data_IF_773326666866
#
_entry.id   IF_773326666866
#
_cell.length_a   1.000
_cell.length_b   1.000
_cell.length_c   1.000
_cell.angle_alpha   90.00
_cell.angle_beta   90.00
_cell.angle_gamma   90.00
#
_symmetry.space_group_name_H-M   'P 1'
#
loop_
_entity.id
_entity.type
_entity.pdbx_description
1 polymer ?
#
# COMPACT_ATOMS: atom_id res chain seq x y z
N UNK A 1 0.45 13.86 11.50
CA UNK A 1 1.30 14.34 11.54
C UNK A 1 2.29 15.63 12.45
N UNK A 2 1.63 16.00 13.77
CA UNK A 2 1.84 16.74 15.03
C UNK A 2 3.07 16.06 15.48
N UNK A 3 2.82 14.89 15.55
CA UNK A 3 3.45 13.55 16.41
C UNK A 3 4.73 13.80 15.69
N UNK A 4 5.61 13.27 14.06
CA UNK A 4 6.18 13.37 13.55
C UNK A 4 7.07 14.70 13.54
N UNK A 5 6.35 15.69 13.62
CA UNK A 5 7.29 17.20 13.67
C UNK A 5 7.58 17.47 15.32
N UNK A 6 7.10 17.05 15.90
CA UNK A 6 7.56 17.06 17.81
C UNK A 6 8.89 16.30 17.87
N UNK A 7 8.73 14.58 17.14
CA UNK A 7 9.89 14.06 16.85
C UNK A 7 10.88 14.77 16.43
N UNK A 8 10.72 15.67 15.14
CA UNK A 8 11.63 16.33 14.28
C UNK A 8 12.17 17.61 15.17
N UNK A 9 11.24 18.56 16.49
CA UNK A 9 11.74 19.76 16.87
C UNK A 9 12.62 19.06 18.00
N UNK A 10 12.15 18.04 18.78
CA UNK A 10 12.90 17.75 19.69
C UNK A 10 14.09 17.28 19.18
N UNK A 11 14.07 16.28 18.22
CA UNK A 11 15.13 15.05 18.11
C UNK A 11 16.30 16.04 17.37
N UNK A 12 16.37 17.20 16.17
CA UNK A 12 17.30 18.04 16.22
C UNK A 12 18.39 18.41 17.04
N UNK A 13 18.16 18.55 18.17
CA UNK A 13 19.18 19.43 19.45
C UNK A 13 19.58 18.10 19.62
N UNK A 14 19.34 16.92 19.50
CA UNK A 14 20.52 15.88 20.31
C UNK A 14 20.92 14.69 18.69
N UNK A 15 20.97 15.54 17.60
CA UNK A 15 21.83 15.20 16.36
C UNK A 15 23.45 14.98 16.77
N UNK A 16 23.76 13.95 17.21
CA UNK A 16 25.30 14.24 17.10
C UNK A 16 25.96 13.15 15.72
N UNK A 17 26.96 14.37 14.92
CA UNK A 17 27.50 14.21 13.69
C UNK A 17 28.15 13.02 13.50
N UNK A 18 29.11 12.87 14.53
CA UNK A 18 29.71 11.48 14.72
C UNK A 18 29.26 10.26 14.43
N UNK A 19 27.56 9.82 14.85
CA UNK A 19 27.11 8.68 14.34
C UNK A 19 26.77 9.00 12.77
N UNK A 20 26.56 9.43 11.65
CA UNK A 20 26.90 9.27 10.13
C UNK A 20 27.76 8.54 9.96
N UNK A 21 29.51 8.49 11.07
CA UNK A 21 30.21 8.01 9.97
C UNK A 21 30.36 6.47 10.60
N UNK A 22 30.50 5.58 10.06
CA UNK A 22 30.63 5.64 8.17
C UNK A 22 28.99 5.94 7.80
N UNK A 23 28.92 7.10 6.54
CA UNK A 23 27.72 7.30 5.79
C UNK A 23 26.94 5.39 5.83
N UNK A 24 27.73 4.83 5.05
CA UNK A 24 27.17 4.22 3.60
C UNK A 24 28.23 2.64 4.35
N UNK A 25 27.96 1.92 5.87
CA UNK A 25 28.38 1.14 5.92
C UNK A 25 28.51 -0.40 5.01
N UNK A 26 27.05 -0.33 4.75
CA UNK A 26 26.80 -1.54 4.20
C UNK A 26 27.24 -1.27 1.80
N UNK A 27 27.88 -0.30 2.12
CA UNK A 27 27.99 0.24 0.34
C UNK A 27 26.78 0.63 0.10
N UNK A 28 26.54 0.91 -1.58
CA UNK A 28 25.28 0.75 -2.78
C UNK A 28 24.48 -0.45 -2.60
N UNK A 29 25.14 -1.57 -2.22
CA UNK A 29 24.30 -2.95 -2.32
C UNK A 29 22.93 -2.77 -0.90
N UNK A 30 23.46 -2.28 0.22
CA UNK A 30 22.84 -1.95 1.30
C UNK A 30 21.77 -0.85 1.34
N UNK A 31 22.37 -0.05 0.50
CA UNK A 31 21.01 1.94 0.47
C UNK A 31 20.30 0.68 -0.93
N UNK A 32 20.10 0.34 -1.81
CA UNK A 32 19.19 -0.99 -2.31
C UNK A 32 18.44 -1.67 -1.93
N UNK A 33 19.10 -2.45 -1.27
CA UNK A 33 17.84 -3.46 -0.49
C UNK A 33 17.21 -2.74 0.75
N UNK A 34 17.76 -1.53 1.51
CA UNK A 34 17.16 -0.50 2.48
C UNK A 34 15.72 0.30 1.55
N UNK A 35 16.11 0.48 0.69
CA UNK A 35 14.94 1.27 -0.47
C UNK A 35 13.91 0.30 -0.69
N UNK A 36 14.10 -0.76 -1.28
CA UNK A 36 12.78 -2.20 -1.14
C UNK A 36 12.46 -2.16 -0.19
N UNK A 37 12.91 -2.44 1.11
CA UNK A 37 12.02 -2.73 2.42
C UNK A 37 11.14 -1.00 2.95
N UNK A 38 11.99 0.02 2.58
CA UNK A 38 11.50 1.19 3.13
C UNK A 38 10.09 1.59 2.32
N UNK A 39 10.17 1.14 1.28
CA UNK A 39 9.24 1.26 0.00
C UNK A 39 7.61 1.07 0.77
N UNK A 40 7.67 0.64 1.77
CA UNK A 40 6.30 -0.32 2.28
C UNK A 40 5.83 1.24 3.73
N UNK A 41 7.15 2.15 3.22
CA UNK A 41 6.39 3.25 4.42
C UNK A 41 5.86 4.23 2.90
N UNK A 42 5.68 4.51 2.44
CA UNK A 42 5.24 5.29 1.29
C UNK A 42 3.82 4.89 0.61
N UNK A 43 3.27 3.39 0.88
CA UNK A 43 1.89 3.10 0.24
C UNK A 43 1.39 4.08 1.33
N UNK A 44 -0.15 3.98 0.69
CA UNK A 44 -1.37 4.78 0.92
C UNK A 44 -2.02 5.49 0.26
N UNK A 45 -1.01 6.50 -0.95
CA UNK A 45 -1.03 7.61 -1.53
C UNK A 45 -2.27 7.04 -2.20
N UNK A 46 -2.50 5.79 -2.63
CA UNK A 46 -3.67 5.49 -3.39
C UNK A 46 -4.90 5.02 -2.62
N UNK A 47 -5.22 5.48 -1.68
CA UNK A 47 -6.11 5.63 -0.75
C UNK A 47 -7.05 7.12 -0.85
N UNK A 48 -6.36 7.80 -1.38
CA UNK A 48 -7.07 9.12 -1.96
C UNK A 48 -7.91 8.63 -3.01
N UNK A 49 -7.59 8.00 -3.88
CA UNK A 49 -8.33 7.75 -4.71
C UNK A 49 -9.74 6.94 -4.88
N UNK A 50 -10.16 6.60 -3.57
CA UNK A 50 -10.59 5.67 -3.21
C UNK A 50 -12.14 6.57 -2.84
N UNK A 51 -11.99 7.96 -2.11
CA UNK A 51 -12.74 9.07 -1.97
C UNK A 51 -12.79 9.73 -3.11
N UNK A 52 -12.73 9.16 -4.53
CA UNK A 52 -12.83 9.74 -5.74
C UNK A 52 -14.65 10.35 -5.95
N UNK A 53 -15.16 9.63 -5.20
CA UNK A 53 -16.61 9.64 -5.10
C UNK A 53 -17.56 11.05 -4.55
N UNK A 54 -16.73 11.48 -3.15
CA UNK A 54 -16.78 11.84 -2.16
C UNK A 54 -16.13 13.41 -2.60
N UNK A 55 -15.16 13.84 -3.72
CA UNK A 55 -14.54 14.95 -3.94
C UNK A 55 -15.34 15.77 -5.27
N UNK A 56 -15.75 16.85 -5.17
CA UNK A 56 -16.85 17.99 -5.70
C UNK A 56 -15.87 17.88 -7.01
N UNK A 57 -15.00 18.29 -6.92
CA UNK A 57 -13.55 18.28 -8.20
C UNK A 57 -12.94 17.33 -8.62
N UNK A 58 -12.98 15.96 -8.74
CA UNK A 58 -12.06 14.93 -8.55
C UNK A 58 -10.80 14.69 -9.82
N UNK A 59 -11.37 15.53 -10.95
CA UNK A 59 -10.29 15.84 -12.02
C UNK A 59 -8.80 16.61 -11.38
N UNK A 60 -8.87 17.08 -10.75
CA UNK A 60 -7.81 18.15 -10.32
C UNK A 60 -7.40 17.92 -8.73
N UNK A 61 -8.40 17.51 -7.76
CA UNK A 61 -8.18 17.95 -6.18
C UNK A 61 -7.59 16.53 -5.90
N UNK A 62 -8.22 15.61 -7.05
CA UNK A 62 -7.57 13.70 -6.36
C UNK A 62 -5.92 14.06 -6.87
N UNK A 63 -5.68 14.21 -7.79
CA UNK A 63 -4.01 14.52 -8.25
C UNK A 63 -3.63 15.43 -7.57
N UNK A 64 -3.59 16.64 -7.32
CA UNK A 64 -3.07 17.23 -6.03
C UNK A 64 -2.92 16.90 -5.15
N UNK A 65 -3.55 16.39 -3.98
CA UNK A 65 -4.20 15.43 -2.94
C UNK A 65 -2.80 14.25 -2.90
N UNK A 66 -3.06 13.56 -4.29
CA UNK A 66 -2.24 12.47 -4.27
C UNK A 66 -0.53 12.95 -4.75
N UNK A 67 -0.20 14.02 -5.27
CA UNK A 67 1.39 14.67 -5.84
C UNK A 67 1.63 15.18 -4.36
N UNK A 68 0.69 16.71 -3.61
CA UNK A 68 1.79 16.96 -2.63
C UNK A 68 1.51 16.04 -1.31
N UNK A 69 0.67 15.35 -1.00
CA UNK A 69 0.91 13.61 0.05
C UNK A 69 1.86 13.34 -0.08
N UNK A 70 2.43 12.86 -0.79
CA UNK A 70 3.78 11.84 -1.11
C UNK A 70 4.62 12.98 -1.26
N UNK A 71 5.27 13.91 -1.89
CA UNK A 71 5.72 14.80 -1.57
C UNK A 71 6.21 15.15 -0.22
N UNK A 72 5.29 15.88 0.68
CA UNK A 72 5.03 16.05 2.14
C UNK A 72 5.74 14.89 2.81
N UNK A 73 5.33 13.83 2.66
CA UNK A 73 5.49 12.13 3.32
C UNK A 73 6.86 12.27 3.02
N UNK A 74 7.79 12.21 1.59
CA UNK A 74 8.94 11.79 1.20
C UNK A 74 10.16 13.19 1.99
N UNK A 75 9.69 13.87 2.28
CA UNK A 75 10.10 14.75 2.97
C UNK A 75 10.31 14.91 4.17
N UNK A 76 9.26 14.79 5.11
CA UNK A 76 9.35 13.73 6.48
C UNK A 76 9.90 12.66 6.42
N UNK A 77 10.22 11.44 5.66
CA UNK A 77 11.16 10.77 5.57
C UNK A 77 12.23 11.34 5.91
N UNK A 78 12.91 11.63 4.93
CA UNK A 78 14.28 11.90 4.81
C UNK A 78 14.73 13.00 6.15
N UNK A 79 13.93 14.04 6.08
CA UNK A 79 14.21 14.56 8.03
C UNK A 79 14.07 13.48 9.09
N UNK A 80 13.31 12.70 9.09
CA UNK A 80 13.13 11.38 10.53
C UNK A 80 14.30 10.62 9.79
N UNK A 81 14.67 10.22 9.14
CA UNK A 81 15.74 9.28 8.89
C UNK A 81 17.03 9.93 9.53
N UNK A 82 17.26 11.09 9.28
CA UNK A 82 18.54 11.99 9.46
C UNK A 82 18.82 11.75 10.68
N UNK A 83 17.18 12.57 11.36
CA UNK A 83 17.52 13.16 12.92
C UNK A 83 17.44 11.73 13.79
N UNK A 84 16.69 10.60 13.16
CA UNK A 84 17.14 8.86 14.14
C UNK A 84 18.59 8.28 14.17
N UNK A 85 18.67 8.53 12.91
CA UNK A 85 20.53 8.47 12.95
C UNK A 85 21.32 8.87 13.06
N UNK A 86 21.06 10.48 13.60
CA UNK A 86 22.20 11.24 14.29
C UNK A 86 21.54 11.29 15.45
N UNK A 87 20.81 11.03 16.17
CA UNK A 87 20.60 10.78 18.01
C UNK A 87 20.88 9.42 18.35
N UNK A 88 20.97 8.37 17.47
CA UNK A 88 21.45 6.77 17.74
C UNK A 88 22.16 6.34 16.80
N UNK A 89 22.87 5.53 17.24
CA UNK A 89 24.09 4.77 16.28
C UNK A 89 23.05 3.95 15.45
N UNK A 90 23.20 3.62 14.19
CA UNK A 90 22.76 2.50 13.11
C UNK A 90 22.37 1.19 13.66
N UNK A 91 23.60 0.96 14.63
CA UNK A 91 23.00 -1.05 14.62
C UNK A 91 22.72 -1.01 15.87
N UNK A 92 22.06 -0.14 16.93
CA UNK A 92 20.85 0.01 17.81
C UNK A 92 19.75 -0.02 17.92
N UNK A 93 19.45 0.58 15.86
CA UNK A 93 18.27 0.93 15.87
C UNK A 93 17.25 -0.12 15.60
N UNK A 94 17.66 -1.42 15.66
CA UNK A 94 16.97 -2.62 15.13
C UNK A 94 16.29 -2.94 16.52
N UNK A 95 15.00 -2.04 16.59
CA UNK A 95 13.83 -2.07 17.69
C UNK A 95 12.58 -1.69 17.38
N UNK A 96 11.10 -2.26 17.98
CA UNK A 96 10.20 -2.05 17.38
C UNK A 96 10.05 -0.85 17.24
N UNK A 97 9.94 -0.25 17.81
CA UNK A 97 9.70 1.92 18.35
C UNK A 97 11.30 2.17 18.11
N UNK A 98 11.39 2.57 17.06
CA UNK A 98 12.76 3.20 16.82
C UNK A 98 12.78 4.74 17.52
N UNK A 99 11.99 5.54 16.63
CA UNK A 99 11.29 6.91 17.26
C UNK A 99 11.28 6.94 19.46
N UNK A 100 10.74 6.42 19.35
CA UNK A 100 10.56 6.59 21.16
C UNK A 100 11.75 6.21 21.59
N UNK A 101 12.50 5.11 21.13
CA UNK A 101 13.86 4.29 21.63
C UNK A 101 15.03 5.78 22.00
N UNK A 102 14.79 6.94 20.56
CA UNK A 102 15.82 7.10 19.89
C UNK A 102 15.74 8.69 21.52
N UNK A 103 14.41 8.68 21.97
CA UNK A 103 14.07 9.94 22.36
C UNK A 103 14.68 9.60 23.68
N UNK A 104 14.21 7.89 24.46
CA UNK A 104 14.25 7.17 25.38
C UNK A 104 15.89 7.74 25.92
N UNK A 105 16.70 7.17 24.67
CA UNK A 105 18.23 7.59 24.64
C UNK A 105 19.18 8.56 25.08
N UNK A 106 18.19 9.46 24.87
CA UNK A 106 18.62 10.74 25.21
C UNK A 106 17.38 11.47 26.71
N UNK A 107 17.40 10.82 27.02
CA UNK A 107 16.61 11.24 28.31
C UNK A 107 15.22 11.87 28.43
N UNK A 108 14.53 11.98 27.14
CA UNK A 108 13.52 12.79 26.81
C UNK A 108 12.00 11.33 26.69
N UNK A 109 12.18 11.01 28.17
CA UNK A 109 10.95 10.27 28.59
C UNK A 109 9.40 10.42 28.39
N UNK A 110 9.00 12.15 28.60
CA UNK A 110 8.06 12.32 28.47
C UNK A 110 7.51 12.51 26.54
N UNK A 111 8.60 13.23 26.15
CA UNK A 111 8.02 13.36 24.68
C UNK A 111 8.29 12.03 23.64
N UNK A 112 8.59 10.66 24.62
CA UNK A 112 8.58 9.78 23.67
C UNK A 112 7.41 8.62 24.03
N UNK A 113 6.86 8.98 25.29
CA UNK A 113 5.04 8.25 25.60
C UNK A 113 4.55 9.61 24.53
N UNK A 114 4.79 10.38 24.34
CA UNK A 114 3.46 11.15 23.82
C UNK A 114 3.27 10.80 22.60
N UNK A 115 4.75 10.65 21.92
CA UNK A 115 5.34 9.84 20.40
C UNK A 115 4.50 8.66 20.43
N UNK A 116 4.58 7.54 21.70
CA UNK A 116 3.96 6.26 21.24
C UNK A 116 2.68 6.41 21.33
N UNK A 117 1.87 7.35 22.17
CA UNK A 117 0.33 7.33 21.88
C UNK A 117 0.24 7.73 20.85
N UNK A 118 0.61 8.89 21.06
CA UNK A 118 0.34 9.20 18.98
C UNK A 118 0.47 8.63 17.29
N UNK A 119 1.42 7.46 17.93
CA UNK A 119 1.70 6.62 16.70
C UNK A 119 1.01 5.47 16.96
N UNK A 120 0.39 4.99 18.25
CA UNK A 120 -1.11 4.04 18.21
C UNK A 120 -1.98 4.69 17.55
N UNK A 121 -2.76 6.27 18.12
CA UNK A 121 -3.32 6.91 16.93
C UNK A 121 -3.20 6.91 15.56
N UNK A 122 -1.89 6.75 15.31
CA UNK A 122 -1.64 7.80 13.91
C UNK A 122 -1.69 5.77 12.55
N UNK A 123 -1.02 4.75 13.54
CA UNK A 123 -1.00 3.61 12.91
C UNK A 123 -2.54 2.95 12.99
N UNK A 124 -3.26 3.43 14.00
CA UNK A 124 -5.01 2.81 13.90
C UNK A 124 -5.71 3.30 12.97
N UNK A 125 -5.76 4.38 12.50
CA UNK A 125 -6.21 5.27 11.54
C UNK A 125 -5.52 4.79 10.13
N UNK A 126 -4.71 4.52 9.58
CA UNK A 126 -3.93 3.67 8.72
C UNK A 126 -4.60 1.98 8.57
N UNK A 127 -4.81 1.69 9.50
CA UNK A 127 -5.63 0.12 9.71
C UNK A 127 -7.09 0.48 9.19
N UNK A 128 -7.75 1.17 9.47
CA UNK A 128 -8.60 1.80 9.33
C UNK A 128 -9.34 2.04 7.94
N UNK A 129 -8.57 2.26 7.23
CA UNK A 129 -8.36 3.50 6.07
C UNK A 129 -8.03 1.88 5.10
N UNK A 130 -6.91 0.70 5.38
CA UNK A 130 -7.33 -0.18 4.40
C UNK A 130 -8.10 -1.43 4.98
N UNK A 131 -8.57 -1.35 5.87
CA UNK A 131 -9.68 -2.75 6.14
C UNK A 131 -10.60 -1.61 5.17
N UNK A 132 -11.30 -0.53 5.24
CA UNK A 132 -11.95 -0.13 4.46
C UNK A 132 -11.96 0.14 2.69
N UNK A 133 -10.31 -0.24 2.60
CA UNK A 133 -10.18 -0.15 1.20
C UNK A 133 -10.43 -1.46 0.71
N UNK A 134 -9.95 -2.54 1.19
CA UNK A 134 -10.11 -3.49 1.20
C UNK A 134 -11.64 -4.31 1.00
N UNK A 135 -12.34 -3.92 1.82
CA UNK A 135 -14.13 -4.26 1.83
C UNK A 135 -14.62 -3.73 0.50
N UNK A 136 -13.94 -2.31 0.32
CA UNK A 136 -14.81 -1.56 -1.21
C UNK A 136 -14.20 -2.10 -2.23
N UNK A 137 -13.10 -3.03 -2.79
CA UNK A 137 -12.43 -3.81 -3.48
C UNK A 137 -13.37 -5.21 -3.74
N UNK A 138 -13.27 -5.99 -2.54
CA UNK A 138 -13.89 -7.09 -2.61
C UNK A 138 -15.20 -6.62 -2.97
N UNK A 139 -15.83 -6.01 -2.03
CA UNK A 139 -17.83 -5.21 -3.05
C UNK A 139 -17.47 -5.27 -4.08
N UNK A 140 -16.42 -4.25 -4.88
CA UNK A 140 -16.68 -4.40 -6.70
C UNK A 140 -16.62 -5.74 -7.03
N UNK A 141 -14.92 -6.44 -6.84
CA UNK A 141 -14.73 -7.68 -7.83
C UNK A 141 -16.15 -8.47 -7.70
N UNK A 142 -16.66 -8.18 -6.14
CA UNK A 142 -17.97 -9.23 -6.17
C UNK A 142 -19.18 -8.79 -7.04
N UNK A 143 -19.32 -7.69 -7.40
CA UNK A 143 -20.33 -7.01 -8.49
C UNK A 143 -20.02 -7.33 -9.88
N UNK A 144 -19.09 -6.95 -10.06
CA UNK A 144 -18.47 -7.52 -11.37
C UNK A 144 -18.27 -9.34 -11.67
N UNK A 145 -18.48 -9.65 -10.66
CA UNK A 145 -18.93 -11.50 -10.79
C UNK A 145 -17.23 -11.82 -10.55
N UNK A 146 -16.56 -11.51 -10.08
CA UNK A 146 -15.36 -11.93 -9.59
C UNK A 146 -15.18 -12.99 -8.47
N UNK A 147 -16.00 -12.56 -7.76
CA UNK A 147 -15.82 -13.30 -6.48
C UNK A 147 -17.60 -13.66 -6.33
N UNK A 148 -17.82 -14.41 -5.35
CA UNK A 148 -18.95 -14.90 -4.56
C UNK A 148 -20.10 -13.70 -4.15
N UNK A 149 -21.10 -13.74 -4.58
CA UNK A 149 -22.12 -13.10 -4.19
C UNK A 149 -22.28 -12.12 -2.85
N UNK A 150 -21.89 -13.13 -1.68
CA UNK A 150 -22.06 -12.79 -0.05
C UNK A 150 -21.07 -11.27 -0.24
N UNK A 151 -20.29 -11.60 -0.74
CA UNK A 151 -19.13 -9.99 -0.81
C UNK A 151 -19.53 -8.56 -1.18
N UNK A 152 -20.62 -8.66 -1.84
CA UNK A 152 -21.87 -7.68 -2.13
C UNK A 152 -22.84 -7.64 -1.76
N UNK A 153 -23.30 -8.32 -0.71
CA UNK A 153 -24.55 -8.20 -0.31
C UNK A 153 -24.38 -6.96 0.79
N UNK A 154 -24.85 -5.81 1.36
CA UNK A 154 -25.16 -5.06 1.86
C UNK A 154 -26.16 -5.27 3.08
N UNK A 155 -25.86 -4.98 4.40
CA UNK A 155 -26.64 -5.11 5.79
C UNK A 155 -27.98 -3.58 5.59
N UNK A 156 -29.07 -4.02 5.45
CA UNK A 156 -30.11 -2.94 5.50
C UNK A 156 -30.36 -1.94 6.58
N UNK A 157 -29.49 -1.92 7.68
CA UNK A 157 -29.88 -0.80 8.53
C UNK A 157 -28.13 0.40 8.42
N UNK A 158 -26.66 -0.93 8.23
CA UNK A 158 -25.75 -0.30 8.09
C UNK A 158 -25.48 0.40 6.85
N UNK A 159 -26.23 -0.09 5.88
CA UNK A 159 -25.72 0.16 4.50
C UNK A 159 -24.10 -0.29 4.36
N UNK A 160 -23.78 -1.03 4.59
CA UNK A 160 -22.01 -1.72 4.77
C UNK A 160 -22.41 -3.24 4.62
N UNK A 161 -21.04 -3.59 3.84
CA UNK A 161 -21.09 -5.00 3.10
C UNK A 161 -20.51 -5.96 4.80
N UNK A 162 -21.15 -6.14 5.66
CA UNK A 162 -20.62 -6.81 7.08
C UNK A 162 -19.71 -7.71 6.56
N UNK A 163 -20.91 -8.64 5.75
CA UNK A 163 -19.47 -9.90 5.70
C UNK A 163 -18.38 -10.04 5.13
N UNK A 164 -18.01 -9.00 4.02
CA UNK A 164 -16.64 -8.55 3.83
C UNK A 164 -16.08 -8.26 4.86
N UNK A 165 -16.53 -7.06 6.00
CA UNK A 165 -15.69 -6.48 6.83
C UNK A 165 -15.34 -7.72 8.06
N UNK A 166 -15.95 -8.76 8.68
CA UNK A 166 -15.61 -9.55 8.68
C UNK A 166 -14.86 -9.92 8.46
N UNK A 167 -14.36 -10.87 7.42
CA UNK A 167 -13.76 -11.49 6.94
C UNK A 167 -12.25 -11.00 6.58
N UNK A 168 -12.95 -9.96 6.06
CA UNK A 168 -11.37 -9.00 6.23
C UNK A 168 -10.52 -8.80 7.56
N UNK A 169 -11.16 -8.47 8.50
CA UNK A 169 -10.80 -8.21 10.22
C UNK A 169 -10.45 -9.14 10.08
N UNK A 170 -10.97 -10.72 10.26
CA UNK A 170 -10.45 -11.91 11.24
C UNK A 170 -9.54 -12.20 10.20
N UNK A 171 -9.25 -12.34 8.38
CA UNK A 171 -8.37 -12.83 8.27
C UNK A 171 -6.91 -11.87 8.80
N UNK A 172 -7.12 -10.66 8.42
CA UNK A 172 -5.92 -9.72 8.78
C UNK A 172 -5.85 -9.72 10.24
N UNK A 173 -6.43 -10.00 11.23
CA UNK A 173 -6.00 -10.34 12.69
C UNK A 173 -5.16 -11.42 12.70
N UNK A 174 -5.63 -12.93 12.21
CA UNK A 174 -5.00 -13.82 11.78
C UNK A 174 -3.32 -13.99 11.04
N UNK A 175 -3.29 -13.17 9.76
CA UNK A 175 -2.00 -12.76 9.23
C UNK A 175 -1.38 -11.88 10.57
N UNK A 176 -1.67 -10.94 11.31
CA UNK A 176 -1.23 -10.04 11.78
C UNK A 176 -0.36 -10.77 13.43
N UNK A 177 -1.34 -11.85 13.66
CA UNK A 177 -0.57 -12.52 14.96
C UNK A 177 -0.08 -13.61 14.36
N UNK A 178 0.70 -14.19 13.26
CA UNK A 178 1.10 -15.39 13.24
C UNK A 178 2.53 -15.29 12.15
N UNK A 179 1.94 -14.20 11.59
CA UNK A 179 2.99 -13.92 10.20
C UNK A 179 3.98 -12.62 10.60
N UNK A 180 5.22 -12.75 10.77
CA UNK A 180 6.20 -11.59 10.66
C UNK A 180 6.43 -10.11 9.96
N UNK A 181 6.46 -9.30 10.37
CA UNK A 181 6.57 -7.90 10.16
C UNK A 181 7.23 -7.83 8.82
N UNK A 182 8.40 -8.73 9.05
CA UNK A 182 9.45 -8.01 7.77
C UNK A 182 8.58 -9.11 6.17
N UNK A 183 8.27 -10.07 6.47
CA UNK A 183 8.13 -11.13 6.14
C UNK A 183 6.47 -10.29 5.30
N UNK A 184 5.58 -9.84 5.87
CA UNK A 184 4.18 -9.54 5.40
C UNK A 184 4.71 -8.17 4.46
N UNK A 185 5.83 -6.89 5.37
CA UNK A 185 6.25 -6.00 4.55
C UNK A 185 6.25 -5.95 2.99
N UNK A 186 7.62 -7.26 2.95
CA UNK A 186 7.77 -7.23 1.77
C UNK A 186 7.02 -7.98 0.52
N UNK A 187 6.43 -9.08 1.23
CA UNK A 187 5.08 -10.04 0.35
C UNK A 187 4.05 -8.64 -0.29
N UNK A 188 3.89 -7.46 0.60
CA UNK A 188 3.14 -6.08 0.47
C UNK A 188 3.64 -5.60 -1.04
N UNK A 189 5.04 -5.12 -0.45
CA UNK A 189 5.89 -4.42 -1.67
C UNK A 189 5.89 -5.16 -2.86
N UNK A 190 6.07 -6.21 -2.91
CA UNK A 190 6.43 -6.94 -4.22
C UNK A 190 4.64 -6.76 -5.13
N UNK A 191 3.80 -6.98 -4.14
CA UNK A 191 2.71 -6.85 -4.86
C UNK A 191 2.35 -5.44 -5.27
N UNK A 192 2.06 -4.25 -4.23
CA UNK A 192 2.34 -2.81 -4.65
C UNK A 192 3.38 -2.47 -5.68
N UNK A 193 4.13 -3.01 -5.63
CA UNK A 193 5.38 -2.44 -7.06
C UNK A 193 4.46 -2.99 -8.35
N UNK A 194 3.97 -4.26 -8.65
CA UNK A 194 3.71 -5.08 -9.73
C UNK A 194 2.29 -4.50 -9.83
N UNK A 195 1.66 -3.43 -8.79
CA UNK A 195 0.82 -3.09 -9.24
C UNK A 195 0.38 -1.69 -9.89
N UNK A 196 1.97 -1.24 -9.59
CA UNK A 196 2.23 -0.08 -9.93
C UNK A 196 2.95 -0.18 -11.17
N UNK A 197 4.00 -1.22 -11.80
CA UNK A 197 3.69 -1.39 -12.97
C UNK A 197 2.68 -1.98 -14.02
N UNK A 198 1.53 -2.31 -13.65
CA UNK A 198 0.43 -2.43 -13.92
C UNK A 198 -0.80 -1.13 -14.56
N UNK A 199 -0.34 0.03 -13.20
CA UNK A 199 -1.01 1.12 -13.38
C UNK A 199 -0.07 1.93 -14.73
N UNK A 200 1.07 2.15 -14.64
CA UNK A 200 1.56 2.70 -15.20
C UNK A 200 1.92 1.92 -16.84
N UNK A 201 1.59 0.85 -17.14
CA UNK A 201 1.34 0.08 -18.24
C UNK A 201 0.20 0.40 -19.04
N UNK A 202 -1.07 0.51 -17.96
CA UNK A 202 -2.52 1.09 -18.36
C UNK A 202 -2.42 2.52 -19.22
N UNK A 203 -1.65 3.36 -18.18
CA UNK A 203 -1.77 4.68 -18.84
C UNK A 203 -1.07 4.82 -20.11
N UNK A 204 0.18 3.83 -20.36
CA UNK A 204 0.73 3.86 -22.00
C UNK A 204 -0.52 3.34 -22.55
N UNK A 205 -0.91 2.54 -22.33
CA UNK A 205 -2.21 1.53 -23.11
C UNK A 205 -3.77 2.80 -23.67
N UNK A 206 -3.90 3.13 -22.65
CA UNK A 206 -5.14 3.99 -22.70
C UNK A 206 -4.69 5.80 -23.62
N UNK A 207 -3.62 5.40 -23.74
CA UNK A 207 -3.08 6.46 -24.52
C UNK A 207 -3.19 5.96 -26.09
N UNK A 208 -3.11 4.85 -26.00
CA UNK A 208 -3.01 4.58 -27.25
C UNK A 208 -4.40 4.29 -27.99
N UNK A 209 -5.29 3.22 -26.74
CA UNK A 209 -6.34 2.94 -26.97
C UNK A 209 -7.74 3.81 -27.10
N UNK A 210 -7.47 4.94 -26.26
CA UNK A 210 -8.49 6.30 -25.94
C UNK A 210 -8.18 7.13 -26.51
N UNK A 211 -7.23 8.24 -27.24
CA UNK A 211 -6.79 9.25 -27.63
C UNK A 211 -7.52 10.40 -27.07
N UNK A 212 -8.69 10.32 -27.67
CA UNK A 212 -9.86 11.45 -27.54
C UNK A 212 -10.36 11.55 -26.46
N UNK A 213 -10.54 10.67 -25.20
CA UNK A 213 -10.93 10.82 -23.55
C UNK A 213 -10.58 12.22 -23.19
N UNK A 214 -11.36 12.67 -22.63
CA UNK A 214 -10.95 14.20 -22.27
C UNK A 214 -10.46 13.70 -20.72
N UNK A 215 -9.21 14.16 -20.26
CA UNK A 215 -8.33 14.07 -19.12
C UNK A 215 -8.31 15.01 -18.37
N UNK A 216 -9.06 14.71 -16.88
CA UNK A 216 -8.61 15.96 -15.72
C UNK A 216 -7.23 16.45 -15.54
N UNK A 217 -6.42 15.41 -15.34
CA UNK A 217 -4.55 15.45 -15.40
C UNK A 217 -4.13 14.36 -16.23
N UNK A 218 -3.15 14.94 -16.79
CA UNK A 218 -2.36 14.13 -18.09
C UNK A 218 -1.30 14.19 -17.43
N UNK A 219 -0.69 13.02 -17.00
CA UNK A 219 0.72 12.68 -16.59
C UNK A 219 1.51 13.69 -17.69
N UNK A 220 2.73 14.18 -17.31
CA UNK A 220 3.87 14.54 -18.08
C UNK A 220 4.69 13.31 -18.87
N UNK A 221 5.44 13.83 -19.83
CA UNK A 221 6.43 13.05 -20.27
C UNK A 221 6.17 11.56 -20.83
N UNK A 222 4.61 11.05 -21.13
CA UNK A 222 4.16 10.07 -22.01
C UNK A 222 4.83 9.64 -23.22
N UNK A 223 5.34 8.74 -23.22
CA UNK A 223 5.47 7.58 -22.64
C UNK A 223 6.88 7.46 -21.57
N UNK A 224 8.06 8.16 -21.54
CA UNK A 224 9.10 8.13 -20.92
C UNK A 224 8.75 7.93 -19.27
N UNK A 225 8.01 9.31 -18.77
CA UNK A 225 7.59 8.59 -17.26
C UNK A 225 7.10 7.44 -17.02
N UNK A 226 5.91 6.80 -17.79
CA UNK A 226 5.16 5.52 -17.36
C UNK A 226 6.49 4.26 -17.45
N UNK A 227 7.42 4.37 -18.33
CA UNK A 227 8.57 3.72 -18.39
C UNK A 227 9.54 3.62 -17.36
N UNK A 228 9.93 4.52 -17.01
CA UNK A 228 10.76 4.67 -15.97
C UNK A 228 10.18 4.27 -14.60
N UNK A 229 8.72 4.40 -14.53
CA UNK A 229 8.12 4.21 -13.23
C UNK A 229 8.45 2.04 -13.23
N UNK A 230 7.90 1.60 -15.08
CA UNK A 230 8.11 0.46 -14.48
C UNK A 230 9.44 -0.16 -14.69
N UNK A 231 10.78 0.86 -15.42
CA UNK A 231 11.87 -0.26 -14.97
C UNK A 231 12.36 -0.13 -13.41
N UNK A 232 12.18 1.33 -12.86
CA UNK A 232 12.18 1.55 -11.05
C UNK A 232 11.45 0.15 -10.45
N UNK A 233 10.39 -0.05 -10.89
CA UNK A 233 9.56 -0.92 -9.95
C UNK A 233 9.92 -2.03 -9.83
N UNK A 234 10.28 -3.13 -11.65
CA UNK A 234 10.71 -3.93 -11.72
C UNK A 234 12.50 -3.96 -10.92
N UNK A 235 13.08 -2.66 -11.14
CA UNK A 235 14.71 -3.29 -10.19
C UNK A 235 14.51 -3.28 -8.80
N UNK A 236 13.37 -2.42 -8.26
CA UNK A 236 13.53 -2.98 -7.24
C UNK A 236 12.61 -4.29 -6.75
N UNK A 237 11.60 -4.56 -7.54
CA UNK A 237 11.81 -6.23 -7.21
C UNK A 237 12.50 -7.20 -7.18
N UNK A 238 13.74 -6.69 -8.26
CA UNK A 238 14.69 -7.74 -8.30
C UNK A 238 15.03 -7.67 -6.57
N UNK A 239 15.25 -6.52 -6.18
CA UNK A 239 16.12 -6.25 -4.53
C UNK A 239 15.42 -7.14 -3.42
N UNK A 240 14.02 -8.07 -3.52
CA UNK A 240 13.69 -8.52 -2.36
C UNK A 240 14.07 -9.74 -2.54
N UNK A 241 13.89 -10.94 -1.24
CA UNK A 241 14.38 -12.10 -1.10
C UNK A 241 13.91 -12.71 -2.07
N UNK A 242 14.42 -14.10 -2.25
CA UNK A 242 13.43 -15.24 -3.24
C UNK A 242 12.01 -15.68 -2.66
N UNK A 243 12.45 -15.73 -1.08
CA UNK A 243 11.40 -16.29 -0.29
C UNK A 243 10.08 -15.40 -1.00
N UNK A 244 10.14 -14.55 -0.44
CA UNK A 244 9.21 -13.21 -1.06
C UNK A 244 8.56 -13.81 -2.31
N UNK A 245 9.69 -13.96 -3.55
CA UNK A 245 8.46 -14.23 -4.56
C UNK A 245 8.10 -15.76 -4.84
N UNK A 246 8.75 -16.92 -4.50
CA UNK A 246 7.99 -17.82 -3.84
C UNK A 246 6.94 -17.83 -3.55
N UNK A 247 6.47 -17.36 -2.21
CA UNK A 247 5.09 -17.15 -1.74
C UNK A 247 4.13 -15.95 -2.55
N UNK A 248 4.78 -14.92 -3.00
CA UNK A 248 3.54 -13.88 -4.38
C UNK A 248 3.32 -15.25 -5.21
N UNK A 249 4.17 -15.80 -5.81
CA UNK A 249 4.12 -16.73 -6.82
C UNK A 249 2.62 -17.67 -5.99
N UNK A 250 3.01 -18.65 -5.22
CA UNK A 250 2.20 -19.54 -4.83
C UNK A 250 0.99 -18.58 -4.47
N UNK A 251 0.69 -17.61 -3.70
CA UNK A 251 -0.39 -16.78 -4.10
C UNK A 251 -1.11 -16.24 -5.56
N UNK A 252 -0.18 -15.87 -6.28
CA UNK A 252 -1.10 -15.90 -7.67
C UNK A 252 -1.60 -16.71 -8.49
N UNK A 253 -0.51 -18.02 -8.41
CA UNK A 253 -1.36 -19.17 -8.82
C UNK A 253 -2.56 -19.58 -8.23
N UNK A 254 -2.88 -19.47 -6.88
CA UNK A 254 -4.08 -19.89 -5.70
C UNK A 254 -5.17 -18.57 -6.47
N UNK A 255 -4.85 -17.36 -6.41
CA UNK A 255 -5.55 -16.47 -6.95
C UNK A 255 -6.46 -16.50 -8.43
N UNK A 256 -5.29 -17.37 -9.19
CA UNK A 256 -5.37 -17.44 -10.76
C UNK A 256 -6.79 -19.01 -11.11
N UNK A 257 -5.80 -19.43 -10.04
CA UNK A 257 -7.01 -20.43 -9.94
C UNK A 257 -8.48 -21.24 -9.23
N UNK A 258 -8.81 -19.88 -8.67
CA UNK A 258 -9.88 -19.75 -7.68
C UNK A 258 -10.74 -18.63 -9.30
N UNK A 259 -9.88 -18.02 -9.68
CA UNK A 259 -10.49 -17.19 -10.87
C UNK A 259 -11.17 -17.94 -12.12
N UNK A 260 -10.05 -18.88 -12.49
CA UNK A 260 -10.66 -19.52 -13.50
C UNK A 260 -11.52 -20.87 -13.34
N UNK A 261 -11.22 -21.24 -11.98
CA UNK A 261 -12.59 -21.97 -11.47
C UNK A 261 -14.22 -21.47 -11.80
N UNK A 262 -13.82 -20.13 -11.29
CA UNK A 262 -15.73 -19.54 -10.86
C UNK A 262 -15.52 -19.22 -12.26
N UNK A 263 -14.60 -18.57 -13.10
CA UNK A 263 -14.86 -18.41 -14.49
C UNK A 263 -15.37 -18.96 -15.25
N UNK A 264 -14.90 -20.57 -14.92
CA UNK A 264 -15.47 -21.86 -15.79
C UNK A 264 -16.98 -22.28 -15.27
N UNK A 265 -17.26 -22.74 -13.95
CA UNK A 265 -18.51 -22.69 -12.99
C UNK A 265 -19.65 -21.75 -13.97
N UNK A 266 -19.48 -20.37 -13.98
CA UNK A 266 -20.24 -19.12 -14.25
C UNK A 266 -20.73 -19.35 -15.70
N UNK A 267 -19.41 -20.00 -17.08
CA UNK A 267 -19.69 -20.36 -18.29
C UNK A 267 -20.40 -21.23 -18.31
N UNK A 268 -20.82 -22.38 -17.76
CA UNK A 268 -21.32 -23.47 -17.36
C UNK A 268 -22.66 -23.24 -17.08
N UNK A 269 -23.19 -22.78 -16.18
CA UNK A 269 -24.22 -21.99 -15.51
C UNK A 269 -25.18 -21.31 -16.61
N UNK A 270 -24.44 -20.20 -17.04
CA UNK A 270 -25.18 -19.10 -18.09
C UNK A 270 -25.23 -20.25 -19.37
N UNK A 271 -24.45 -20.99 -19.73
CA UNK A 271 -24.45 -21.59 -21.40
C UNK A 271 -26.30 -22.46 -20.85
N UNK A 272 -26.07 -22.88 -19.29
CA UNK A 272 -27.33 -24.00 -19.05
C UNK A 272 -29.01 -23.16 -18.77
N UNK A 273 -28.98 -22.07 -18.44
CA UNK A 273 -29.90 -20.84 -18.40
C UNK A 273 -30.50 -20.77 -19.66
N UNK A 274 -29.29 -20.45 -20.94
CA UNK A 274 -29.81 -20.03 -22.23
C UNK A 274 -30.80 -21.21 -22.56
N UNK A 275 -30.06 -22.71 -22.43
CA UNK A 275 -30.79 -23.89 -22.95
C UNK A 275 -32.07 -23.91 -22.21
N UNK A 276 -32.27 -23.57 -20.71
CA UNK A 276 -33.31 -23.83 -20.75
C UNK A 276 -34.43 -22.86 -21.14
N UNK A 277 -34.00 -21.26 -21.50
CA UNK A 277 -34.82 -20.64 -22.00
C UNK A 277 -35.25 -21.15 -23.65
N UNK A 278 -33.94 -21.11 -24.20
CA UNK A 278 -34.83 -21.78 -25.45
C UNK A 278 -35.52 -23.34 -25.18
N UNK A 279 -35.71 -23.72 -24.64
CA UNK A 279 -36.68 -25.08 -24.31
C UNK A 279 -38.14 -24.61 -24.06
N UNK A 280 -38.32 -23.31 -23.09
CA UNK A 280 -39.06 -23.11 -22.79
C UNK A 280 -39.78 -21.71 -23.61
N UNK A 281 -39.45 -21.46 -24.81
CA UNK A 281 -39.24 -20.49 -25.68
C UNK A 281 -40.16 -21.40 -26.85
N UNK A 282 -39.81 -22.83 -27.13
CA UNK A 282 -40.57 -23.40 -28.58
C UNK A 282 -41.66 -24.39 -27.33
#
# INVERSE_FOLDING_TARGET
LSVILLFIIVGIFYVRPENWDPFIPFGWKGVLAGTATVFFAFLGFDAVATAAEEVKKPQRDLPIGIIVSLFVCTLLYVIVSLVLTGMVPYHLLNVSDAMAFALHAVGQNLVAGVISVGAIAGITTVIFVYLYATVRVLFSMSRDRLLPKPFSVVHSHSQAPVFSTWIAGFTGAAIAGFIDLRALSNLVNIGALLTFVMVALSVIVLRKTHPNLQRGFKAPLVPYLPILTIACCIFLMTRLALETWLYFSIWMIIGLSIYFIYKMKRQKDSHQEQKYMMKKAN
#
